data_IF_026910535107
#
_entry.id   IF_026910535107
#
_cell.length_a   1.000
_cell.length_b   1.000
_cell.length_c   1.000
_cell.angle_alpha   90.00
_cell.angle_beta   90.00
_cell.angle_gamma   90.00
#
_symmetry.space_group_name_H-M   'P 1'
#
loop_
_entity.id
_entity.type
_entity.pdbx_description
1 polymer ?
2 water ?
#
# COMPACT_ATOMS: atom_id res chain seq x y z
N UNK A 2 15.30 2.83 4.54
CA UNK A 2 14.85 1.73 5.43
C UNK A 2 13.85 0.83 4.72
N UNK A 3 13.84 -0.45 5.08
CA UNK A 3 12.93 -1.41 4.47
C UNK A 3 12.12 -2.15 5.54
N UNK A 4 10.83 -2.30 5.29
CA UNK A 4 9.93 -2.97 6.22
C UNK A 4 9.29 -4.18 5.56
N UNK A 5 8.81 -5.11 6.37
CA UNK A 5 8.12 -6.28 5.83
C UNK A 5 6.63 -6.05 6.02
N UNK A 6 5.89 -6.11 4.92
CA UNK A 6 4.45 -5.91 4.95
C UNK A 6 3.79 -6.82 3.93
N UNK A 7 2.47 -6.84 3.96
CA UNK A 7 1.71 -7.61 2.99
C UNK A 7 1.21 -6.66 1.91
N UNK A 8 1.50 -6.96 0.65
CA UNK A 8 0.95 -6.16 -0.44
C UNK A 8 -0.40 -6.79 -0.67
N UNK A 9 -1.44 -5.97 -0.73
CA UNK A 9 -2.79 -6.49 -0.90
C UNK A 9 -3.40 -6.29 -2.28
N UNK A 10 -3.32 -5.07 -2.81
CA UNK A 10 -3.97 -4.80 -4.08
C UNK A 10 -3.60 -3.40 -4.59
N UNK A 11 -3.80 -3.18 -5.89
CA UNK A 11 -3.56 -1.89 -6.52
C UNK A 11 -4.88 -1.56 -7.18
N UNK A 12 -5.36 -0.34 -6.97
CA UNK A 12 -6.65 0.09 -7.50
C UNK A 12 -6.55 1.38 -8.31
N UNK A 13 -7.14 1.37 -9.50
CA UNK A 13 -7.17 2.56 -10.36
C UNK A 13 -8.18 3.53 -9.73
N UNK A 14 -7.74 4.76 -9.47
CA UNK A 14 -8.61 5.75 -8.82
C UNK A 14 -9.02 6.93 -9.69
N UNK A 15 -8.58 6.94 -10.95
CA UNK A 15 -8.88 8.07 -11.82
C UNK A 15 -8.29 9.31 -11.15
N UNK A 16 -9.08 10.38 -11.01
CA UNK A 16 -8.56 11.60 -10.40
C UNK A 16 -8.73 11.66 -8.88
N UNK A 17 -9.27 10.61 -8.28
CA UNK A 17 -9.46 10.59 -6.84
C UNK A 17 -8.09 10.62 -6.18
N UNK A 18 -8.00 11.25 -5.01
CA UNK A 18 -6.72 11.32 -4.34
C UNK A 18 -6.87 11.51 -2.83
N UNK A 19 -5.74 11.59 -2.13
CA UNK A 19 -5.79 11.81 -0.69
C UNK A 19 -6.50 10.73 0.11
N UNK A 20 -7.02 11.06 1.30
CA UNK A 20 -7.73 10.10 2.15
C UNK A 20 -8.92 9.46 1.44
N UNK A 21 -9.59 10.24 0.60
CA UNK A 21 -10.73 9.74 -0.14
C UNK A 21 -10.30 8.57 -1.02
N UNK A 22 -9.14 8.71 -1.66
CA UNK A 22 -8.61 7.67 -2.52
C UNK A 22 -8.23 6.41 -1.73
N UNK A 23 -7.54 6.59 -0.61
CA UNK A 23 -7.14 5.46 0.22
C UNK A 23 -8.39 4.71 0.68
N UNK A 24 -9.36 5.45 1.20
CA UNK A 24 -10.59 4.84 1.69
C UNK A 24 -11.34 4.10 0.57
N UNK A 25 -11.46 4.73 -0.59
CA UNK A 25 -12.16 4.12 -1.71
C UNK A 25 -11.46 2.85 -2.17
N UNK A 26 -10.12 2.88 -2.22
CA UNK A 26 -9.36 1.72 -2.63
C UNK A 26 -9.60 0.56 -1.66
N UNK A 27 -9.71 0.88 -0.37
CA UNK A 27 -9.95 -0.16 0.63
C UNK A 27 -11.32 -0.79 0.39
N UNK A 28 -12.32 0.05 0.17
CA UNK A 28 -13.67 -0.46 -0.08
C UNK A 28 -13.69 -1.40 -1.28
N UNK A 29 -13.10 -0.97 -2.39
CA UNK A 29 -13.11 -1.80 -3.59
C UNK A 29 -12.37 -3.10 -3.37
N UNK A 30 -11.30 -3.04 -2.59
CA UNK A 30 -10.51 -4.22 -2.32
C UNK A 30 -11.27 -5.25 -1.47
N UNK A 31 -12.01 -4.78 -0.48
CA UNK A 31 -12.74 -5.69 0.40
C UNK A 31 -13.95 -6.38 -0.24
N UNK A 32 -14.38 -5.92 -1.41
CA UNK A 32 -15.49 -6.57 -2.10
C UNK A 32 -15.04 -7.16 -3.44
N UNK A 33 -13.74 -7.10 -3.71
CA UNK A 33 -13.18 -7.64 -4.94
C UNK A 33 -13.45 -9.13 -5.03
N UNK A 34 -13.75 -9.60 -6.24
CA UNK A 34 -14.03 -11.04 -6.46
C UNK A 34 -13.23 -11.55 -7.67
N UNK A 35 -12.33 -12.53 -7.46
CA UNK A 35 -12.01 -13.18 -6.18
C UNK A 35 -11.25 -12.27 -5.24
N UNK A 36 -11.22 -12.66 -3.98
CA UNK A 36 -10.50 -11.90 -2.96
C UNK A 36 -9.06 -11.82 -3.44
N UNK A 37 -8.46 -10.63 -3.38
CA UNK A 37 -7.07 -10.54 -3.83
C UNK A 37 -6.21 -11.45 -2.96
N UNK A 38 -5.10 -11.94 -3.52
CA UNK A 38 -4.20 -12.78 -2.75
C UNK A 38 -3.02 -11.93 -2.31
N UNK A 39 -2.85 -11.81 -1.00
CA UNK A 39 -1.76 -11.01 -0.45
C UNK A 39 -0.41 -11.66 -0.70
N UNK A 40 0.64 -10.84 -0.71
CA UNK A 40 2.01 -11.30 -0.93
C UNK A 40 2.91 -10.57 0.05
N UNK A 41 3.81 -11.30 0.70
CA UNK A 41 4.74 -10.67 1.63
C UNK A 41 5.79 -9.96 0.78
N UNK A 42 5.98 -8.67 1.03
CA UNK A 42 6.95 -7.90 0.27
C UNK A 42 7.88 -7.08 1.14
N UNK A 43 9.02 -6.74 0.55
CA UNK A 43 10.04 -5.89 1.16
C UNK A 43 9.57 -4.52 0.69
N UNK A 44 9.25 -3.64 1.63
CA UNK A 44 8.77 -2.28 1.35
C UNK A 44 9.93 -1.36 1.71
N UNK A 45 10.64 -0.88 0.68
CA UNK A 45 11.80 -0.03 0.89
C UNK A 45 11.56 1.44 0.59
N UNK A 46 11.87 2.28 1.56
CA UNK A 46 11.73 3.73 1.44
C UNK A 46 13.13 4.32 1.29
N UNK A 47 13.35 5.08 0.23
CA UNK A 47 14.65 5.69 -0.02
C UNK A 47 14.47 7.05 -0.67
N UNK A 48 15.58 7.73 -0.95
CA UNK A 48 15.53 9.03 -1.59
C UNK A 48 14.96 8.91 -2.99
N UNK A 49 14.97 7.68 -3.53
CA UNK A 49 14.47 7.42 -4.87
C UNK A 49 12.97 7.14 -4.90
N UNK A 50 12.39 6.86 -3.74
CA UNK A 50 10.97 6.56 -3.68
C UNK A 50 10.67 5.28 -2.93
N UNK A 51 9.67 4.55 -3.40
CA UNK A 51 9.27 3.30 -2.77
C UNK A 51 9.53 2.13 -3.70
N UNK A 52 10.29 1.16 -3.22
CA UNK A 52 10.60 -0.01 -4.03
C UNK A 52 10.07 -1.25 -3.33
N UNK A 53 9.27 -2.03 -4.06
CA UNK A 53 8.67 -3.25 -3.52
C UNK A 53 9.32 -4.47 -4.15
N UNK A 54 9.75 -5.40 -3.32
CA UNK A 54 10.34 -6.63 -3.83
C UNK A 54 9.73 -7.84 -3.12
N UNK A 55 9.74 -8.97 -3.80
CA UNK A 55 9.20 -10.20 -3.24
C UNK A 55 9.99 -10.72 -2.03
N UNK A 56 9.26 -11.18 -1.02
CA UNK A 56 9.85 -11.74 0.19
C UNK A 56 8.93 -12.87 0.56
N UNK A 57 8.36 -13.44 -0.49
CA UNK A 57 7.40 -14.53 -0.40
C UNK A 57 7.86 -15.61 -1.36
N UNK A 58 7.12 -15.67 -2.45
CA UNK A 58 7.32 -16.55 -3.58
C UNK A 58 6.89 -15.56 -4.66
N UNK A 59 7.82 -15.31 -5.56
CA UNK A 59 7.67 -14.37 -6.65
C UNK A 59 6.30 -14.29 -7.32
N UNK A 60 5.47 -13.35 -6.86
CA UNK A 60 4.17 -13.12 -7.50
C UNK A 60 4.67 -12.25 -8.64
N UNK A 61 5.09 -11.04 -8.28
CA UNK A 61 5.67 -10.11 -9.24
C UNK A 61 7.10 -10.06 -8.73
N UNK A 62 8.03 -9.52 -9.50
CA UNK A 62 9.40 -9.48 -9.00
C UNK A 62 9.69 -8.20 -8.27
N UNK A 63 9.51 -7.09 -8.98
CA UNK A 63 9.83 -5.80 -8.41
C UNK A 63 9.08 -4.64 -9.03
N UNK A 64 8.71 -3.68 -8.19
CA UNK A 64 8.01 -2.50 -8.64
C UNK A 64 8.68 -1.35 -7.94
N UNK A 65 8.88 -0.26 -8.67
CA UNK A 65 9.49 0.92 -8.09
C UNK A 65 8.64 2.12 -8.42
N UNK A 66 8.38 2.93 -7.40
CA UNK A 66 7.58 4.13 -7.56
C UNK A 66 8.46 5.32 -7.24
N UNK A 67 8.88 6.08 -8.27
CA UNK A 67 9.74 7.25 -8.08
C UNK A 67 9.13 8.20 -7.04
N UNK A 68 9.98 8.74 -6.18
CA UNK A 68 9.53 9.63 -5.12
C UNK A 68 8.59 10.74 -5.59
N UNK A 69 8.87 11.34 -6.74
CA UNK A 69 8.01 12.43 -7.21
C UNK A 69 6.58 12.02 -7.62
N UNK A 70 6.33 10.72 -7.76
CA UNK A 70 5.00 10.27 -8.18
C UNK A 70 4.09 9.94 -7.00
N UNK A 71 4.67 9.83 -5.80
CA UNK A 71 3.90 9.50 -4.61
C UNK A 71 3.31 10.78 -4.03
N UNK A 72 1.99 10.89 -4.04
CA UNK A 72 1.33 12.10 -3.57
C UNK A 72 0.62 12.02 -2.24
N UNK A 73 0.41 10.80 -1.74
CA UNK A 73 -0.26 10.65 -0.45
C UNK A 73 -0.01 9.28 0.13
N UNK A 74 -0.03 9.17 1.46
CA UNK A 74 0.15 7.90 2.15
C UNK A 74 -0.52 7.99 3.53
N UNK A 75 -1.37 7.03 3.85
CA UNK A 75 -2.05 7.05 5.15
C UNK A 75 -2.75 5.74 5.42
N UNK A 76 -3.24 5.63 6.65
CA UNK A 76 -4.02 4.49 7.08
C UNK A 76 -5.42 4.64 6.47
N UNK A 77 -6.18 3.55 6.48
CA UNK A 77 -7.56 3.61 6.01
C UNK A 77 -8.32 4.55 6.95
N UNK A 78 -8.93 5.60 6.40
CA UNK A 78 -9.68 6.55 7.23
C UNK A 78 -10.78 5.88 8.06
N UNK A 79 -11.34 4.79 7.52
CA UNK A 79 -12.42 4.08 8.20
C UNK A 79 -11.96 2.90 9.05
N UNK A 80 -10.65 2.79 9.23
CA UNK A 80 -10.04 1.77 10.07
C UNK A 80 -10.49 0.34 9.84
N UNK A 81 -10.68 -0.04 8.58
CA UNK A 81 -11.09 -1.41 8.27
C UNK A 81 -9.85 -2.28 8.21
N UNK A 82 -10.03 -3.57 8.47
CA UNK A 82 -8.91 -4.48 8.47
C UNK A 82 -8.95 -5.55 7.41
N UNK A 83 -7.78 -6.11 7.15
CA UNK A 83 -7.63 -7.17 6.18
C UNK A 83 -7.59 -8.48 6.96
N UNK A 84 -8.47 -9.41 6.61
CA UNK A 84 -8.45 -10.71 7.25
C UNK A 84 -7.71 -11.52 6.19
N UNK A 85 -6.43 -11.77 6.43
CA UNK A 85 -5.62 -12.49 5.46
C UNK A 85 -6.24 -13.83 5.12
N UNK A 86 -6.22 -14.18 3.83
CA UNK A 86 -6.72 -15.48 3.41
C UNK A 86 -5.70 -16.34 4.15
N UNK A 87 -6.01 -16.61 5.41
CA UNK A 87 -5.10 -17.35 6.27
C UNK A 87 -5.75 -17.44 7.65
N UNK A 88 -5.07 -16.89 8.65
CA UNK A 88 -5.58 -16.89 10.00
C UNK A 88 -5.06 -15.65 10.70
N UNK A 89 -4.07 -15.85 11.57
CA UNK A 89 -3.41 -14.80 12.35
C UNK A 89 -4.16 -13.49 12.61
N UNK A 90 -5.48 -13.50 12.46
CA UNK A 90 -6.27 -12.31 12.71
C UNK A 90 -6.16 -11.14 11.75
N UNK A 91 -6.96 -10.09 11.99
CA UNK A 91 -7.02 -8.85 11.20
C UNK A 91 -5.75 -8.01 11.27
N UNK A 92 -5.38 -7.41 10.14
CA UNK A 92 -4.20 -6.56 10.07
C UNK A 92 -4.64 -5.18 9.59
N UNK A 93 -4.05 -4.13 10.15
CA UNK A 93 -4.41 -2.77 9.74
C UNK A 93 -3.97 -2.53 8.30
N UNK A 94 -4.81 -1.81 7.58
CA UNK A 94 -4.56 -1.47 6.19
C UNK A 94 -4.05 -0.05 6.03
N UNK A 95 -3.15 0.13 5.08
CA UNK A 95 -2.63 1.45 4.75
C UNK A 95 -2.24 1.44 3.27
N UNK A 96 -2.05 2.61 2.69
CA UNK A 96 -1.64 2.61 1.30
C UNK A 96 -1.05 3.93 0.88
N UNK A 97 -0.64 3.98 -0.38
CA UNK A 97 -0.14 5.24 -0.91
C UNK A 97 -0.75 5.45 -2.29
N UNK A 98 -0.82 6.72 -2.68
CA UNK A 98 -1.37 7.14 -3.96
C UNK A 98 -0.21 7.57 -4.84
N UNK A 99 -0.17 7.05 -6.06
CA UNK A 99 0.88 7.42 -7.00
C UNK A 99 0.27 7.86 -8.31
N UNK A 100 0.81 8.94 -8.88
CA UNK A 100 0.33 9.44 -10.17
C UNK A 100 0.78 8.42 -11.21
N UNK A 101 2.03 7.98 -11.05
CA UNK A 101 2.65 7.00 -11.93
C UNK A 101 2.93 5.72 -11.14
N UNK A 103 1.94 8.23 -17.81
CA UNK A 103 1.39 8.84 -19.00
C UNK A 103 -0.11 9.08 -18.89
N UNK A 104 -0.52 9.64 -17.76
CA UNK A 104 -1.93 9.91 -17.51
C UNK A 104 -2.14 11.16 -16.65
N UNK A 105 -1.09 11.97 -16.54
CA UNK A 105 -1.10 13.21 -15.75
C UNK A 105 -2.09 13.28 -14.59
N UNK A 106 -3.39 13.36 -14.87
CA UNK A 106 -4.37 13.45 -13.79
C UNK A 106 -4.92 12.13 -13.23
N UNK A 107 -4.41 10.98 -13.69
CA UNK A 107 -4.85 9.67 -13.18
C UNK A 107 -3.96 9.17 -12.04
N UNK A 108 -4.56 8.49 -11.07
CA UNK A 108 -3.82 7.97 -9.92
C UNK A 108 -4.12 6.50 -9.64
N UNK A 109 -3.21 5.84 -8.93
CA UNK A 109 -3.40 4.45 -8.55
C UNK A 109 -3.10 4.38 -7.05
N UNK A 110 -3.92 3.63 -6.32
CA UNK A 110 -3.66 3.47 -4.89
C UNK A 110 -3.15 2.06 -4.65
N UNK A 111 -2.02 1.96 -3.96
CA UNK A 111 -1.41 0.67 -3.64
C UNK A 111 -1.64 0.41 -2.17
N UNK A 112 -2.30 -0.71 -1.88
CA UNK A 112 -2.68 -1.06 -0.51
C UNK A 112 -1.86 -2.17 0.09
N UNK A 113 -1.59 -2.02 1.38
CA UNK A 113 -0.78 -2.96 2.15
C UNK A 113 -1.41 -3.20 3.52
N UNK A 114 -0.93 -4.25 4.18
CA UNK A 114 -1.39 -4.56 5.53
C UNK A 114 -0.15 -4.79 6.39
N UNK A 115 -0.16 -4.26 7.61
CA UNK A 115 0.97 -4.45 8.51
C UNK A 115 1.17 -5.95 8.77
N UNK A 116 2.41 -6.35 9.02
CA UNK A 116 2.74 -7.75 9.25
C UNK A 116 3.65 -7.97 10.46
N UNK A 117 4.50 -6.99 10.74
CA UNK A 117 5.46 -7.06 11.84
C UNK A 117 5.02 -6.15 12.99
N UNK A 118 4.91 -6.70 14.21
CA UNK A 118 4.48 -5.83 15.31
C UNK A 118 5.42 -4.66 15.59
N UNK A 119 6.68 -4.78 15.20
CA UNK A 119 7.63 -3.70 15.42
C UNK A 119 7.66 -2.70 14.27
N UNK A 120 6.85 -2.96 13.25
CA UNK A 120 6.75 -2.07 12.09
C UNK A 120 5.28 -1.86 11.79
N UNK A 121 4.56 -1.24 12.73
CA UNK A 121 3.13 -0.99 12.56
C UNK A 121 2.84 -0.03 11.42
N UNK A 122 1.63 -0.15 10.88
CA UNK A 122 1.20 0.68 9.76
C UNK A 122 1.40 2.17 10.02
N UNK A 123 1.04 2.64 11.20
CA UNK A 123 1.17 4.05 11.51
C UNK A 123 2.62 4.55 11.42
N UNK A 124 3.56 3.70 11.80
CA UNK A 124 4.97 4.08 11.75
C UNK A 124 5.45 4.14 10.31
N UNK A 125 5.00 3.19 9.51
CA UNK A 125 5.39 3.17 8.11
C UNK A 125 4.83 4.42 7.41
N UNK A 126 3.57 4.73 7.69
CA UNK A 126 2.93 5.91 7.09
C UNK A 126 3.67 7.18 7.51
N UNK A 127 4.04 7.26 8.79
CA UNK A 127 4.74 8.44 9.26
C UNK A 127 6.11 8.61 8.60
N UNK A 128 6.82 7.50 8.39
CA UNK A 128 8.13 7.58 7.77
C UNK A 128 8.01 8.02 6.33
N UNK A 129 7.10 7.40 5.59
CA UNK A 129 6.91 7.79 4.20
C UNK A 129 6.53 9.27 4.12
N UNK A 130 5.67 9.71 5.03
CA UNK A 130 5.24 11.10 5.00
C UNK A 130 6.38 12.09 5.24
N UNK A 131 7.22 11.80 6.22
CA UNK A 131 8.34 12.68 6.54
C UNK A 131 9.41 12.74 5.46
N UNK A 132 9.65 11.62 4.80
CA UNK A 132 10.67 11.51 3.77
C UNK A 132 10.23 11.90 2.36
N UNK A 133 8.98 11.58 2.03
CA UNK A 133 8.50 11.80 0.68
C UNK A 133 7.36 12.80 0.44
N UNK A 134 6.66 13.21 1.49
CA UNK A 134 5.51 14.09 1.32
C UNK A 134 5.60 15.43 2.03
#
# INVERSE_FOLDING_TARGET
GAACNVLFINSVEMESLTGPQAISKAVAETLVADPTPTATIVHFKVSAQGITLTDNQRKLFFRRHYPLNTVTFCDLDPQERKWTKTDGSGPAKLFGFVARKQGSTTDNVCHLFAELDPDQPAAAIVNFVSRVML
#
